data_IF_645983715408
#
_entry.id   IF_645983715408
#
_cell.length_a   1.000
_cell.length_b   1.000
_cell.length_c   1.000
_cell.angle_alpha   90.00
_cell.angle_beta   90.00
_cell.angle_gamma   90.00
#
_symmetry.space_group_name_H-M   'P 1'
#
loop_
_entity.id
_entity.type
_entity.pdbx_description
1 polymer ?
#
# COMPACT_ATOMS: atom_id res chain seq x y z
N UNK A 1 -12.80 -24.15 -39.94
CA UNK A 1 -11.62 -24.43 -38.57
C UNK A 1 -11.10 -23.18 -38.36
N UNK A 2 -11.26 -22.48 -37.38
CA UNK A 2 -10.54 -21.01 -36.67
C UNK A 2 -9.85 -20.24 -38.04
N UNK A 3 -10.75 -19.22 -37.50
CA UNK A 3 -11.28 -17.83 -37.95
C UNK A 3 -9.88 -16.64 -37.32
N UNK A 4 -9.26 -15.67 -38.60
CA UNK A 4 -7.96 -14.96 -38.06
C UNK A 4 -8.83 -14.09 -37.31
N UNK A 5 -8.43 -13.49 -35.89
CA UNK A 5 -8.55 -11.99 -35.64
C UNK A 5 -7.56 -11.36 -35.00
N UNK A 6 -7.94 -10.20 -36.54
CA UNK A 6 -6.90 -9.19 -37.21
C UNK A 6 -6.95 -8.06 -35.48
N UNK A 7 -5.58 -7.90 -34.79
CA UNK A 7 -5.39 -7.16 -33.67
C UNK A 7 -3.94 -7.61 -33.55
N UNK A 8 -3.03 -6.86 -33.68
CA UNK A 8 -1.58 -7.04 -33.24
C UNK A 8 -1.60 -6.08 -32.42
N UNK A 9 -2.26 -6.60 -30.85
CA UNK A 9 -1.41 -5.26 -29.96
C UNK A 9 -1.14 -6.49 -28.79
N UNK A 10 0.11 -6.50 -28.66
CA UNK A 10 0.76 -7.16 -27.79
C UNK A 10 0.01 -7.09 -26.40
N UNK A 11 -0.22 -8.11 -26.03
CA UNK A 11 -1.18 -7.85 -24.54
C UNK A 11 0.02 -7.87 -23.24
N UNK A 12 0.47 -6.90 -23.24
CA UNK A 12 1.12 -5.93 -22.30
C UNK A 12 0.87 -7.08 -21.07
N UNK A 13 1.52 -7.42 -20.59
CA UNK A 13 1.48 -8.34 -19.57
C UNK A 13 0.78 -7.50 -18.09
N UNK A 14 -0.31 -7.40 -18.25
CA UNK A 14 -0.79 -6.18 -16.79
C UNK A 14 -0.38 -6.82 -15.36
N UNK A 15 1.09 -6.04 -15.04
CA UNK A 15 1.00 -6.51 -13.76
C UNK A 15 -0.15 -5.65 -12.94
N UNK A 16 -0.85 -6.99 -12.22
CA UNK A 16 -2.16 -6.88 -11.38
C UNK A 16 -1.33 -5.91 -10.31
N UNK A 17 -1.90 -5.40 -9.36
CA UNK A 17 -1.65 -4.38 -8.37
C UNK A 17 -1.32 -5.10 -7.58
N UNK A 18 -0.13 -5.15 -6.71
CA UNK A 18 -0.13 -5.50 -5.36
C UNK A 18 -1.03 -5.14 -3.78
N UNK A 19 -1.95 -5.99 -4.15
CA UNK A 19 -2.93 -5.66 -2.92
C UNK A 19 -2.28 -5.69 -1.68
N UNK A 20 -2.09 -4.45 -0.93
CA UNK A 20 -1.66 -4.54 0.68
C UNK A 20 -2.81 -4.22 1.86
N UNK A 21 -3.38 -4.48 2.84
CA UNK A 21 -3.93 -3.84 3.80
C UNK A 21 -2.71 -4.18 5.01
N UNK A 22 -3.36 -2.80 5.32
CA UNK A 22 -2.18 -1.66 6.33
C UNK A 22 -3.64 -1.37 7.67
N UNK A 23 -2.93 -0.90 8.46
CA UNK A 23 -3.30 -0.07 9.66
C UNK A 23 -2.47 1.17 10.32
N UNK A 24 -2.87 2.08 10.90
CA UNK A 24 -2.03 2.77 11.86
C UNK A 24 -2.84 3.31 12.81
N UNK A 25 -1.98 3.92 14.04
CA UNK A 25 -2.26 4.55 14.89
C UNK A 25 -2.59 6.16 14.81
N UNK A 26 -1.63 6.23 13.77
CA UNK A 26 -1.05 7.78 13.62
C UNK A 26 -2.50 8.47 13.31
N UNK A 27 -2.95 9.90 13.42
CA UNK A 27 -3.86 10.83 13.48
C UNK A 27 -3.96 10.80 11.74
N UNK A 28 -5.47 11.03 11.14
CA UNK A 28 -5.61 10.93 10.02
C UNK A 28 -5.05 12.37 9.27
N UNK A 29 -5.25 13.14 9.71
CA UNK A 29 -4.82 14.38 9.91
C UNK A 29 -3.13 14.64 9.15
N UNK A 30 -2.64 14.52 10.25
CA UNK A 30 -0.73 14.51 10.47
C UNK A 30 -0.55 13.08 9.17
N UNK A 31 -1.23 11.86 9.27
CA UNK A 31 -0.92 10.97 8.70
C UNK A 31 -0.25 11.21 7.36
N UNK A 32 -1.33 11.86 6.70
CA UNK A 32 -1.70 12.29 5.10
C UNK A 32 -0.53 13.07 4.36
N UNK A 33 -0.46 14.21 4.83
CA UNK A 33 0.90 14.99 4.49
C UNK A 33 2.54 13.93 4.21
N UNK A 34 2.45 13.37 5.86
CA UNK A 34 3.47 12.74 6.37
C UNK A 34 3.64 11.88 4.75
N UNK A 35 2.80 10.67 4.85
CA UNK A 35 2.74 9.61 3.79
C UNK A 35 3.12 10.51 2.36
N UNK A 36 2.14 11.77 1.84
CA UNK A 36 2.54 12.20 0.48
C UNK A 36 3.60 12.77 0.72
N UNK A 37 4.53 12.78 1.19
CA UNK A 37 6.16 13.39 1.48
C UNK A 37 7.03 12.02 1.45
N UNK A 38 6.84 11.18 2.26
CA UNK A 38 7.45 9.61 2.26
C UNK A 38 7.36 8.84 1.42
N UNK A 39 6.38 8.83 0.00
CA UNK A 39 6.11 8.42 -0.87
C UNK A 39 6.93 9.19 -2.19
N UNK A 40 6.60 10.48 -1.63
CA UNK A 40 7.78 11.32 -3.00
C UNK A 40 9.31 11.24 -2.68
N UNK A 41 9.53 11.35 -1.97
CA UNK A 41 10.94 11.19 -1.43
C UNK A 41 10.99 9.74 -1.76
N UNK A 42 10.68 8.30 -2.46
CA UNK A 42 10.94 7.53 -2.35
C UNK A 42 11.08 7.82 -4.05
N UNK A 43 10.85 8.57 -4.83
CA UNK A 43 10.86 8.69 -6.33
C UNK A 43 9.16 7.87 -6.64
N UNK A 44 8.60 7.33 -5.77
CA UNK A 44 7.03 7.16 -5.87
C UNK A 44 6.37 8.02 -6.55
N UNK A 45 4.75 7.60 -6.93
CA UNK A 45 3.74 8.45 -6.69
C UNK A 45 2.39 8.19 -6.22
N UNK A 46 1.24 8.94 -5.52
CA UNK A 46 0.20 8.59 -5.77
C UNK A 46 -0.43 8.70 -6.36
N UNK A 47 -1.11 8.09 -7.18
CA UNK A 47 -2.09 7.73 -8.56
C UNK A 47 -3.57 8.32 -8.09
N UNK A 48 -4.13 7.35 -7.27
CA UNK A 48 -5.07 7.72 -6.74
C UNK A 48 -5.39 7.61 -4.69
N UNK A 49 -6.23 8.27 -4.46
CA UNK A 49 -6.54 8.04 -3.12
C UNK A 49 -7.83 8.72 -3.21
N UNK A 50 -8.46 7.20 -2.38
CA UNK A 50 -10.33 7.29 -2.37
C UNK A 50 -10.64 6.86 -0.71
N UNK A 51 -11.05 7.78 -0.45
CA UNK A 51 -11.80 7.46 1.05
C UNK A 51 -12.88 6.54 1.05
N UNK A 52 -12.73 5.63 1.46
CA UNK A 52 -13.59 4.48 1.81
C UNK A 52 -14.68 4.71 2.77
N UNK A 53 -14.06 5.02 4.19
CA UNK A 53 -14.69 5.20 5.08
C UNK A 53 -14.51 6.77 5.92
N UNK A 54 -14.89 6.70 7.25
CA UNK A 54 -14.08 7.71 8.45
C UNK A 54 -12.97 7.24 8.62
N UNK A 55 -12.94 5.97 8.82
CA UNK A 55 -11.36 5.10 9.40
C UNK A 55 -10.74 4.65 8.69
N UNK A 56 -11.14 4.87 7.01
CA UNK A 56 -10.17 3.80 6.52
C UNK A 56 -10.29 4.67 4.81
N UNK A 57 -8.92 4.30 4.28
CA UNK A 57 -8.55 4.97 2.81
C UNK A 57 -7.82 4.19 2.05
N UNK A 58 -8.26 4.08 0.75
CA UNK A 58 -7.18 3.29 -0.34
C UNK A 58 -6.27 3.87 -1.10
N UNK A 59 -5.23 4.20 -0.97
CA UNK A 59 -3.84 4.39 -1.80
C UNK A 59 -3.43 3.72 -2.94
N UNK A 60 -3.73 4.37 -4.09
CA UNK A 60 -2.48 3.85 -5.38
C UNK A 60 -1.40 4.36 -5.64
N UNK A 61 -0.35 3.67 -5.40
CA UNK A 61 1.30 3.64 -5.25
C UNK A 61 1.70 3.31 -6.88
N UNK A 62 2.93 4.06 -7.11
CA UNK A 62 3.39 3.34 -8.56
C UNK A 62 4.88 4.19 -8.28
N UNK A 63 5.63 3.09 -8.40
CA UNK A 63 7.01 3.22 -8.29
C UNK A 63 7.81 2.30 -8.94
N UNK A 64 9.34 2.88 -9.11
CA UNK A 64 10.15 1.83 -9.44
C UNK A 64 10.63 1.07 -8.59
N UNK A 65 10.15 -0.16 -8.73
CA UNK A 65 10.84 -1.50 -8.15
C UNK A 65 12.51 -1.29 -7.59
N UNK A 66 13.44 -0.61 -8.19
CA UNK A 66 14.34 -0.47 -7.48
C UNK A 66 14.34 0.42 -6.37
N UNK A 67 13.11 1.29 -5.85
CA UNK A 67 13.04 1.95 -5.01
C UNK A 67 12.11 1.29 -3.80
N UNK A 68 11.71 -0.10 -4.35
CA UNK A 68 10.60 -0.60 -3.16
C UNK A 68 11.22 -0.91 -1.58
N UNK A 69 12.50 -0.83 -1.50
CA UNK A 69 13.20 -1.38 -0.24
C UNK A 69 12.99 0.03 0.41
N UNK A 70 12.86 1.42 -0.15
CA UNK A 70 13.05 2.74 0.05
C UNK A 70 11.81 2.83 1.17
N UNK A 71 10.73 2.80 -0.09
CA UNK A 71 9.44 2.90 0.20
C UNK A 71 8.79 2.16 1.03
N UNK A 72 9.13 0.64 1.30
CA UNK A 72 8.90 0.26 2.59
C UNK A 72 9.52 0.40 3.85
N UNK A 73 10.56 0.90 4.11
CA UNK A 73 10.84 1.51 5.57
C UNK A 73 10.37 2.60 5.55
N UNK A 74 10.41 3.67 4.60
CA UNK A 74 9.80 4.87 4.67
C UNK A 74 8.01 4.85 5.27
N UNK A 75 7.17 3.74 4.57
CA UNK A 75 5.88 3.16 5.65
C UNK A 75 5.73 2.67 6.46
N UNK A 76 7.02 1.96 7.30
CA UNK A 76 6.56 1.78 8.33
C UNK A 76 7.30 2.84 9.18
N UNK A 77 8.27 3.77 8.95
CA UNK A 77 8.79 5.24 9.71
C UNK A 77 7.67 6.05 9.98
N UNK A 78 6.63 6.04 9.21
CA UNK A 78 5.81 6.96 9.29
C UNK A 78 4.46 6.58 9.74
N UNK A 79 4.45 5.20 10.71
CA UNK A 79 3.93 4.50 11.49
C UNK A 79 2.59 3.55 10.99
N UNK A 80 2.87 3.23 9.54
CA UNK A 80 1.97 2.14 8.76
C UNK A 80 2.79 0.98 9.33
N UNK A 81 1.32 0.10 9.50
CA UNK A 81 1.86 -1.42 10.19
C UNK A 81 1.07 -2.43 10.05
N UNK A 82 1.47 -3.67 9.22
CA UNK A 82 1.28 -4.06 7.60
C UNK A 82 0.95 -5.60 9.08
N UNK A 83 -0.01 -6.60 8.32
CA UNK A 83 -0.41 -7.97 8.69
C UNK A 83 0.66 -8.71 7.85
N UNK A 84 1.00 -10.03 8.15
CA UNK A 84 2.19 -10.83 7.56
C UNK A 84 2.08 -11.26 6.27
N UNK A 85 0.85 -11.06 5.87
CA UNK A 85 0.73 -11.15 4.02
C UNK A 85 1.08 -9.85 3.90
N UNK A 86 0.70 -8.85 4.03
CA UNK A 86 1.59 -7.15 3.85
C UNK A 86 3.22 -7.35 3.51
N UNK A 87 3.56 -7.73 5.01
CA UNK A 87 4.83 -8.26 5.10
C UNK A 87 5.85 -9.08 4.19
N UNK A 88 5.19 -9.81 3.70
CA UNK A 88 5.69 -11.13 2.45
C UNK A 88 5.55 -10.21 1.42
N UNK A 89 4.25 -9.85 0.75
CA UNK A 89 4.39 -9.02 -0.17
C UNK A 89 5.03 -8.16 -0.30
N UNK A 90 5.64 -7.36 0.35
CA UNK A 90 6.54 -6.25 0.37
C UNK A 90 8.00 -7.14 0.04
N UNK A 91 8.25 -8.03 1.24
CA UNK A 91 9.78 -8.57 0.98
C UNK A 91 9.53 -9.56 -0.39
N UNK A 92 8.63 -10.25 -0.85
CA UNK A 92 8.87 -10.64 -2.52
C UNK A 92 8.92 -9.50 -3.18
N UNK A 93 8.89 -8.19 -2.91
CA UNK A 93 9.07 -7.32 -3.97
C UNK A 93 10.34 -6.93 -3.93
N UNK A 94 10.57 -6.86 -2.50
CA UNK A 94 12.23 -6.62 -2.10
C UNK A 94 13.28 -7.66 -2.95
N UNK A 95 12.88 -9.21 -3.02
CA UNK A 95 13.31 -9.82 -3.45
C UNK A 95 13.38 -10.05 -5.09
N UNK A 96 12.08 -9.60 -5.89
CA UNK A 96 12.13 -9.30 -6.64
C UNK A 96 13.41 -8.48 -7.28
N UNK A 97 13.64 -7.19 -6.65
CA UNK A 97 14.61 -6.32 -6.81
C UNK A 97 15.81 -6.63 -7.07
N UNK A 98 16.00 -7.95 -6.29
CA UNK A 98 17.60 -8.46 -6.04
C UNK A 98 17.87 -9.13 -7.46
N UNK A 99 17.02 -10.20 -8.27
CA UNK A 99 17.11 -10.85 -9.10
C UNK A 99 16.33 -9.86 -10.41
N UNK A 100 15.84 -9.01 -10.63
CA UNK A 100 15.95 -8.13 -11.94
C UNK A 100 17.02 -7.63 -12.09
N UNK A 101 17.35 -7.86 -13.87
CA UNK A 101 18.42 -6.98 -14.28
C UNK A 101 18.69 -5.26 -13.77
N UNK A 102 19.67 -4.71 -14.15
CA UNK A 102 19.73 -3.43 -13.51
C UNK A 102 19.40 -2.70 -14.43
N UNK A 103 18.83 -3.13 -16.00
CA UNK A 103 18.74 -2.51 -16.88
C UNK A 103 16.63 -2.10 -17.09
N UNK A 104 16.00 -3.55 -16.42
CA UNK A 104 15.05 -3.11 -16.35
C UNK A 104 14.18 -2.03 -15.25
N UNK A 105 14.00 -0.92 -15.87
CA UNK A 105 12.82 -0.30 -14.84
C UNK A 105 11.31 -0.88 -14.81
N UNK A 106 11.51 -2.06 -13.87
CA UNK A 106 10.01 -2.54 -13.53
C UNK A 106 9.12 -1.40 -12.70
N UNK A 107 8.05 -1.27 -13.16
CA UNK A 107 7.05 -0.11 -12.70
C UNK A 107 6.14 -1.23 -12.20
N UNK A 108 6.16 -1.38 -10.57
CA UNK A 108 5.04 -1.37 -9.56
C UNK A 108 4.46 -0.63 -8.88
N UNK A 109 2.99 -1.19 -9.60
CA UNK A 109 1.73 -0.68 -9.15
C UNK A 109 0.97 -1.04 -7.25
N UNK A 110 1.18 -0.61 -6.45
CA UNK A 110 0.47 -1.42 -5.39
C UNK A 110 -0.63 -0.20 -4.70
N UNK A 111 -1.53 -1.19 -4.34
CA UNK A 111 -2.93 -0.54 -3.99
C UNK A 111 -3.01 -0.82 -2.44
N UNK A 112 -2.98 -0.11 -1.32
CA UNK A 112 -2.93 -0.46 -0.48
C UNK A 112 -4.62 0.26 0.35
N UNK A 113 -5.31 -0.43 0.83
CA UNK A 113 -6.06 0.03 2.31
C UNK A 113 -5.43 -0.25 3.38
N UNK A 114 -5.64 1.37 3.93
CA UNK A 114 -5.54 2.04 5.15
C UNK A 114 -6.62 2.34 6.07
N UNK A 115 -6.32 1.02 6.88
CA UNK A 115 -7.40 1.40 8.48
C UNK A 115 -6.67 2.48 9.33
N UNK A 116 -7.31 3.60 9.81
CA UNK A 116 -6.71 4.70 10.75
C UNK A 116 -7.68 3.71 12.35
N UNK A 117 -6.85 2.61 12.83
CA UNK A 117 -7.62 2.67 14.41
C UNK A 117 -7.11 3.88 15.17
N UNK A 118 -8.87 4.01 15.37
CA UNK A 118 -8.74 4.59 16.93
C UNK A 118 -8.12 4.66 17.94
N UNK A 119 -7.25 5.64 18.20
CA UNK A 119 -6.77 5.39 19.96
C UNK A 119 -8.00 4.84 20.32
N UNK A 120 -8.16 3.74 21.03
CA UNK A 120 -9.17 2.97 22.15
C UNK A 120 -9.15 3.51 23.36
N UNK A 121 -9.64 4.74 22.87
CA UNK A 121 -10.00 5.40 24.67
C UNK A 121 -10.34 4.42 25.20
N UNK A 122 -9.59 4.14 26.95
CA UNK A 122 -10.11 3.66 27.96
C UNK A 122 -11.83 3.78 28.20
N UNK A 123 -12.13 5.06 27.39
CA UNK A 123 -13.03 5.53 27.72
C UNK A 123 -14.43 4.50 26.91
N UNK A 124 -14.03 4.30 25.94
CA UNK A 124 -14.66 3.14 24.91
C UNK A 124 -14.83 1.87 25.64
N UNK A 125 -13.60 1.13 26.26
CA UNK A 125 -13.76 -0.05 27.06
C UNK A 125 -14.21 -0.30 28.14
N UNK A 126 -14.34 1.05 28.69
CA UNK A 126 -15.09 1.10 30.27
C UNK A 126 -16.85 1.15 30.11
N UNK A 127 -17.23 1.89 28.69
CA UNK A 127 -18.68 1.63 28.63
C UNK A 127 -19.36 0.66 28.31
N UNK A 128 -18.22 -0.16 27.36
CA UNK A 128 -18.42 -1.68 27.58
C UNK A 128 -18.36 -2.66 28.52
N UNK A 129 -17.92 -2.34 29.71
CA UNK A 129 -17.78 -2.83 30.69
C UNK A 129 -18.87 -2.81 31.99
N UNK A 130 -20.01 -1.93 31.64
CA UNK A 130 -20.80 -1.40 32.54
C UNK A 130 -21.90 -1.85 32.43
N UNK A 131 -22.46 -2.66 31.49
CA UNK A 131 -23.49 -3.57 31.19
C UNK A 131 -23.42 -5.14 32.30
N UNK A 132 -23.46 -5.10 33.28
CA UNK A 132 -23.57 -6.32 33.93
C UNK A 132 -24.50 -5.84 35.23
N UNK A 133 -25.97 -6.30 35.24
CA UNK A 133 -26.84 -5.28 36.51
C UNK A 133 -26.27 -5.90 37.86
#
# INVERSE_FOLDING_TARGET
>A
MNTLTADGFATGTWMQPTELQAHTYEERHGLMPALTAAVSLCGAWIVERKTLSPTAVEIRIEIQLRMIVELYAALLSAGIEFGRDGHQALADLCTCRKHMELDRAGLVTIRMELAFLDDVTLHSLLMSGTSVA
#
